data_IF_041443798295
#
_entry.id   IF_041443798295
#
_cell.length_a   1.000
_cell.length_b   1.000
_cell.length_c   1.000
_cell.angle_alpha   90.00
_cell.angle_beta   90.00
_cell.angle_gamma   90.00
#
_symmetry.space_group_name_H-M   'P 1'
#
loop_
_entity.id
_entity.type
_entity.pdbx_description
1 polymer ?
#
# COMPACT_ATOMS: atom_id res chain seq x y z
N UNK A 1 -10.42 -30.40 44.82
CA UNK A 1 -10.22 -28.98 44.25
C UNK A 1 -8.77 -28.95 43.39
N UNK A 2 -9.63 -28.96 41.70
CA UNK A 2 -8.69 -28.45 40.60
C UNK A 2 -8.76 -27.33 39.96
N UNK A 3 -8.51 -26.49 39.68
CA UNK A 3 -8.63 -25.46 38.73
C UNK A 3 -7.71 -25.54 37.76
N UNK A 4 -8.83 -25.96 36.51
CA UNK A 4 -8.61 -25.77 35.11
C UNK A 4 -8.39 -24.15 34.79
N UNK A 5 -6.77 -24.40 34.52
CA UNK A 5 -6.65 -23.24 33.86
C UNK A 5 -7.08 -22.22 32.89
N UNK A 6 -8.02 -21.73 32.48
CA UNK A 6 -8.19 -21.20 30.96
C UNK A 6 -7.09 -20.50 30.04
N UNK A 7 -6.84 -21.04 29.12
CA UNK A 7 -5.99 -21.18 27.76
C UNK A 7 -6.93 -20.13 26.70
N UNK A 8 -6.88 -18.85 27.00
CA UNK A 8 -7.49 -18.48 26.14
C UNK A 8 -6.20 -17.03 25.52
N UNK A 9 -6.24 -16.80 24.03
CA UNK A 9 -6.00 -15.34 24.09
C UNK A 9 -4.45 -15.28 22.57
N UNK A 10 -4.36 -16.10 22.30
CA UNK A 10 -3.13 -16.24 21.39
C UNK A 10 -2.97 -16.49 19.59
N UNK A 11 -4.14 -17.40 19.45
CA UNK A 11 -4.24 -18.45 17.95
C UNK A 11 -5.66 -17.98 17.53
N UNK A 12 -6.42 -17.25 17.85
CA UNK A 12 -7.36 -16.45 16.87
C UNK A 12 -7.29 -15.74 16.46
N UNK A 13 -6.47 -14.72 16.83
CA UNK A 13 -6.67 -13.04 15.87
C UNK A 13 -5.83 -13.67 14.20
N UNK A 14 -4.79 -14.21 13.86
CA UNK A 14 -4.40 -14.63 12.74
C UNK A 14 -4.87 -15.04 12.33
N UNK A 15 -6.07 -16.28 12.25
CA UNK A 15 -6.82 -16.76 11.32
C UNK A 15 -8.32 -15.88 11.92
N UNK A 16 -8.49 -15.28 11.99
CA UNK A 16 -9.59 -13.95 12.01
C UNK A 16 -9.12 -13.05 10.74
N UNK A 17 -7.51 -12.43 11.08
CA UNK A 17 -7.03 -12.14 9.76
C UNK A 17 -7.01 -12.47 8.66
N UNK A 18 -7.00 -13.25 8.38
CA UNK A 18 -7.41 -13.99 7.36
C UNK A 18 -8.65 -14.55 6.69
N UNK A 19 -9.03 -14.99 7.32
CA UNK A 19 -10.24 -14.81 6.76
C UNK A 19 -11.06 -13.62 6.53
N UNK A 20 -11.05 -13.02 7.31
CA UNK A 20 -11.19 -11.31 7.30
C UNK A 20 -11.32 -10.86 6.28
N UNK A 21 -10.58 -10.90 4.93
CA UNK A 21 -11.12 -10.69 3.52
C UNK A 21 -12.04 -11.30 2.79
N UNK A 22 -12.10 -12.58 2.95
CA UNK A 22 -13.24 -13.67 2.15
C UNK A 22 -14.73 -13.09 2.57
N UNK A 23 -14.64 -12.65 3.93
CA UNK A 23 -16.04 -12.16 4.53
C UNK A 23 -16.36 -10.74 4.13
N UNK A 24 -15.73 -9.98 4.37
CA UNK A 24 -15.98 -8.36 4.31
C UNK A 24 -16.60 -7.84 2.55
N UNK A 25 -16.97 -7.06 2.64
CA UNK A 25 -17.87 -6.10 1.70
C UNK A 25 -17.16 -5.14 1.01
N UNK A 26 -16.57 -5.48 -0.60
CA UNK A 26 -15.85 -4.23 -0.56
C UNK A 26 -16.07 -2.53 -0.75
N UNK A 27 -17.05 -2.53 -0.66
CA UNK A 27 -18.49 -1.35 -0.49
C UNK A 27 -18.29 -0.59 0.84
N UNK A 28 -18.89 -1.57 1.60
CA UNK A 28 -18.98 -0.84 3.15
C UNK A 28 -18.25 -1.40 4.17
N UNK A 29 -16.91 -2.53 3.60
CA UNK A 29 -16.11 -2.36 4.32
C UNK A 29 -16.37 -3.38 5.98
N UNK A 30 -17.89 -3.64 5.99
CA UNK A 30 -18.48 -4.47 6.86
C UNK A 30 -18.74 -6.25 6.29
N UNK A 31 -18.98 -6.71 7.36
CA UNK A 31 -19.57 -8.51 7.07
C UNK A 31 -20.60 -8.63 6.10
N UNK A 32 -20.90 -9.48 5.03
CA UNK A 32 -21.29 -9.60 3.88
C UNK A 32 -22.76 -9.56 4.41
N UNK A 33 -23.72 -9.00 4.41
CA UNK A 33 -25.51 -9.28 4.20
C UNK A 33 -25.68 -9.50 2.68
N UNK A 34 -26.51 -10.82 2.95
CA UNK A 34 -27.16 -11.07 1.35
C UNK A 34 -26.15 -10.71 0.25
N UNK A 35 -25.04 -11.12 0.16
CA UNK A 35 -24.03 -10.81 -0.74
C UNK A 35 -24.39 -10.87 -2.11
N UNK A 36 -24.36 -10.52 -3.05
CA UNK A 36 -24.25 -10.47 -4.31
C UNK A 36 -22.91 -10.54 -5.50
N UNK A 37 -22.96 -11.30 -6.48
CA UNK A 37 -21.84 -11.21 -7.03
C UNK A 37 -21.80 -10.81 -9.00
N UNK A 38 -21.01 -9.66 -8.82
CA UNK A 38 -20.91 -8.58 -10.07
C UNK A 38 -20.87 -9.27 -11.31
N UNK A 39 -21.86 -9.61 -12.28
CA UNK A 39 -21.62 -10.30 -13.38
C UNK A 39 -20.65 -9.84 -14.52
N UNK A 40 -19.75 -10.31 -15.14
CA UNK A 40 -18.67 -10.69 -16.07
C UNK A 40 -17.11 -10.61 -14.98
N UNK A 41 -17.12 -9.95 -13.66
CA UNK A 41 -16.17 -9.84 -13.11
C UNK A 41 -16.16 -10.75 -12.00
N UNK A 42 -17.30 -10.83 -11.21
CA UNK A 42 -17.56 -11.80 -9.55
C UNK A 42 -17.00 -11.35 -8.79
N UNK A 43 -16.95 -9.71 -8.95
CA UNK A 43 -16.13 -9.35 -7.59
C UNK A 43 -17.63 -8.82 -6.58
N UNK A 44 -17.82 -9.12 -5.66
CA UNK A 44 -18.73 -9.27 -3.92
C UNK A 44 -18.86 -8.36 -3.53
N UNK A 45 -20.20 -7.78 -3.37
CA UNK A 45 -20.70 -6.66 -2.27
C UNK A 45 -21.74 -7.40 -1.59
N UNK A 46 -22.29 -6.45 -0.52
CA UNK A 46 -23.38 -6.89 -0.22
C UNK A 46 -24.72 -6.38 -1.08
N UNK A 47 -26.05 -6.84 -1.16
CA UNK A 47 -26.79 -6.88 -1.84
C UNK A 47 -27.22 -5.20 -2.10
N UNK A 48 -27.71 -4.64 -0.66
CA UNK A 48 -27.88 -3.14 -0.63
C UNK A 48 -26.91 -2.38 -1.10
N UNK A 49 -25.01 -2.96 -0.83
CA UNK A 49 -24.49 -1.87 -1.67
C UNK A 49 -24.64 -2.18 -2.81
N UNK A 50 -24.58 -2.95 -3.46
CA UNK A 50 -24.56 -3.14 -4.80
C UNK A 50 -25.41 -2.44 -5.45
N UNK A 51 -26.81 -2.56 -4.94
CA UNK A 51 -28.12 -2.00 -5.46
C UNK A 51 -27.84 -0.29 -5.22
N UNK A 52 -27.16 0.28 -4.42
CA UNK A 52 -27.26 1.63 -4.07
C UNK A 52 -25.68 2.19 -4.70
N UNK A 53 -24.65 1.57 -5.25
CA UNK A 53 -23.89 1.71 -6.14
C UNK A 53 -24.02 1.87 -7.91
N UNK A 54 -24.76 0.91 -8.00
CA UNK A 54 -25.16 0.33 -9.29
C UNK A 54 -26.27 1.29 -9.72
N UNK A 55 -26.72 2.64 -8.82
CA UNK A 55 -27.78 3.70 -9.23
C UNK A 55 -27.14 4.72 -9.51
N UNK A 56 -25.46 4.59 -9.15
CA UNK A 56 -24.68 6.00 -9.97
C UNK A 56 -23.81 5.57 -10.88
N UNK A 57 -23.70 4.13 -11.00
CA UNK A 57 -22.34 3.42 -11.59
C UNK A 57 -22.43 2.44 -12.42
N UNK A 58 -22.55 2.40 -13.87
CA UNK A 58 -22.49 1.20 -14.52
C UNK A 58 -21.24 0.50 -14.49
N UNK A 59 -20.01 0.52 -13.76
CA UNK A 59 -19.03 -0.30 -13.45
C UNK A 59 -18.89 -0.36 -11.67
N UNK A 60 -17.82 -1.92 -12.16
CA UNK A 60 -17.69 -2.52 -10.70
C UNK A 60 -16.84 -1.90 -9.71
N UNK A 61 -17.40 -2.18 -8.60
CA UNK A 61 -16.65 -1.24 -7.45
C UNK A 61 -15.00 -1.81 -7.70
N UNK A 62 -14.87 -2.70 -7.48
CA UNK A 62 -13.49 -3.39 -7.35
C UNK A 62 -12.55 -3.27 -8.87
N UNK A 63 -13.36 -3.84 -10.10
CA UNK A 63 -12.68 -4.02 -10.79
C UNK A 63 -12.49 -2.77 -12.30
N UNK A 64 -13.56 -2.08 -12.04
CA UNK A 64 -14.04 -0.97 -13.09
C UNK A 64 -14.56 -1.24 -14.28
N UNK A 65 -14.54 -2.59 -14.30
CA UNK A 65 -15.30 -3.22 -15.53
C UNK A 65 -17.14 -3.32 -15.47
N UNK A 66 -17.44 -2.88 -16.56
CA UNK A 66 -18.83 -2.82 -17.08
C UNK A 66 -19.70 -3.80 -16.26
N UNK A 67 -20.88 -4.05 -15.72
CA UNK A 67 -21.40 -4.41 -14.89
C UNK A 67 -22.93 -4.90 -15.83
N UNK A 68 -23.01 -5.94 -16.66
CA UNK A 68 -24.28 -6.50 -16.55
C UNK A 68 -25.87 -6.45 -16.14
N UNK A 69 -25.01 -6.82 -14.76
CA UNK A 69 -25.99 -7.45 -13.92
C UNK A 69 -25.62 -8.68 -12.97
N UNK A 70 -26.41 -8.99 -11.68
CA UNK A 70 -26.07 -9.10 -10.58
C UNK A 70 -26.56 -10.72 -9.94
N UNK A 71 -25.96 -11.62 -9.40
CA UNK A 71 -26.83 -12.39 -8.80
C UNK A 71 -26.57 -12.70 -7.07
N UNK A 72 -27.53 -13.29 -6.56
CA UNK A 72 -27.28 -13.87 -4.81
C UNK A 72 -25.67 -14.93 -5.23
N UNK A 73 -24.77 -14.58 -4.08
CA UNK A 73 -23.59 -15.37 -4.03
C UNK A 73 -24.34 -16.23 -2.95
N UNK A 74 -25.07 -17.17 -3.03
CA UNK A 74 -24.64 -18.36 -1.69
C UNK A 74 -23.87 -18.82 -1.12
N UNK A 75 -22.76 -19.04 -2.17
CA UNK A 75 -21.46 -19.23 -1.62
C UNK A 75 -20.88 -18.56 -0.49
N UNK A 76 -20.44 -17.06 -1.17
CA UNK A 76 -20.45 -16.60 0.14
C UNK A 76 -21.48 -16.47 1.12
N UNK A 77 -22.47 -16.44 1.29
CA UNK A 77 -22.86 -16.33 2.38
C UNK A 77 -22.80 -17.46 3.29
N UNK A 78 -22.82 -18.54 2.68
CA UNK A 78 -22.29 -20.21 3.71
C UNK A 78 -20.96 -19.66 4.55
N UNK A 79 -19.71 -19.09 4.16
CA UNK A 79 -18.60 -18.83 4.32
C UNK A 79 -18.90 -17.64 5.40
N UNK A 80 -19.63 -16.78 4.98
CA UNK A 80 -19.77 -15.79 6.11
C UNK A 80 -20.32 -16.16 7.57
N UNK A 81 -21.15 -17.22 7.37
CA UNK A 81 -22.29 -18.52 8.32
C UNK A 81 -21.39 -19.16 8.93
N UNK A 82 -20.17 -19.56 8.09
CA UNK A 82 -19.23 -20.23 9.10
C UNK A 82 -18.44 -19.51 9.49
N UNK A 83 -18.02 -18.12 9.17
CA UNK A 83 -17.38 -16.76 9.72
C UNK A 83 -17.72 -16.81 11.36
N UNK A 84 -19.13 -16.36 11.35
CA UNK A 84 -19.68 -15.68 12.60
C UNK A 84 -19.82 -17.04 13.67
N UNK A 85 -19.42 -18.17 12.75
CA UNK A 85 -20.02 -19.67 13.95
C UNK A 85 -18.41 -19.62 14.59
N UNK A 86 -17.43 -19.44 13.93
CA UNK A 86 -15.94 -19.56 14.52
C UNK A 86 -15.39 -18.41 14.85
N UNK A 87 -15.82 -17.29 14.83
CA UNK A 87 -15.29 -16.10 15.15
C UNK A 87 -16.58 -15.16 15.58
N UNK A 88 -17.68 -16.00 16.80
CA UNK A 88 -18.33 -15.15 16.86
C UNK A 88 -18.25 -13.68 17.62
N UNK A 89 -16.94 -13.59 18.08
CA UNK A 89 -16.95 -12.54 19.02
C UNK A 89 -15.43 -11.25 18.01
N UNK A 90 -15.80 -11.67 16.96
CA UNK A 90 -14.77 -10.65 16.02
C UNK A 90 -15.38 -9.06 16.21
N UNK A 91 -14.69 -7.82 15.65
CA UNK A 91 -15.12 -6.85 15.44
C UNK A 91 -15.75 -6.56 14.64
N UNK A 92 -16.10 -7.22 13.28
CA UNK A 92 -16.88 -7.99 12.05
C UNK A 92 -18.15 -8.11 12.42
N UNK A 93 -18.05 -9.60 13.22
CA UNK A 93 -19.42 -9.52 13.73
C UNK A 93 -20.32 -8.51 14.93
N UNK A 94 -19.29 -8.31 15.69
CA UNK A 94 -20.05 -7.13 16.26
C UNK A 94 -20.77 -6.06 16.21
N UNK A 95 -19.41 -5.59 15.12
CA UNK A 95 -20.12 -4.05 14.44
C UNK A 95 -21.70 -4.56 13.08
N UNK A 96 -21.83 -5.68 12.84
CA UNK A 96 -22.85 -6.14 12.43
C UNK A 96 -24.09 -6.25 12.81
N UNK A 97 -24.72 -5.29 13.84
CA UNK A 97 -25.87 -5.50 14.52
C UNK A 97 -27.16 -6.18 13.58
N UNK A 98 -28.00 -6.56 14.57
CA UNK A 98 -29.52 -6.81 14.28
C UNK A 98 -30.09 -5.87 13.62
N UNK A 99 -30.21 -4.44 13.47
CA UNK A 99 -30.86 -3.49 13.21
C UNK A 99 -30.17 -2.91 12.07
N UNK A 100 -28.22 -2.61 11.88
CA UNK A 100 -27.67 -2.75 10.87
C UNK A 100 -28.41 -3.86 9.63
N UNK A 101 -28.31 -4.64 10.01
CA UNK A 101 -28.67 -5.98 8.78
C UNK A 101 -30.44 -5.61 8.36
N UNK A 102 -31.03 -5.69 9.79
CA UNK A 102 -32.82 -5.15 9.14
C UNK A 102 -32.32 -3.10 7.83
N UNK A 103 -31.84 -2.56 8.17
CA UNK A 103 -32.14 -1.68 7.62
C UNK A 103 -30.65 -2.00 6.00
N UNK A 104 -30.23 -3.00 6.29
CA UNK A 104 -29.63 -3.32 4.77
C UNK A 104 -30.91 -4.80 4.01
N UNK A 105 -31.68 -5.09 4.92
CA UNK A 105 -32.51 -5.73 4.37
C UNK A 105 -33.91 -4.80 4.00
N UNK A 106 -33.91 -3.97 4.22
CA UNK A 106 -34.75 -3.00 3.78
C UNK A 106 -34.39 -2.40 2.58
N UNK A 107 -33.24 -2.22 2.28
CA UNK A 107 -33.35 -1.75 0.90
C UNK A 107 -32.89 -2.96 -0.43
N UNK A 108 -32.39 -3.93 0.13
CA UNK A 108 -32.44 -5.31 -0.94
C UNK A 108 -32.63 -6.66 -0.46
N UNK A 109 -33.34 -7.34 -1.00
CA UNK A 109 -34.20 -8.49 -0.19
C UNK A 109 -33.18 -9.74 -1.89
N UNK A 110 -32.81 -10.90 -1.21
CA UNK A 110 -32.32 -12.06 -1.97
C UNK A 110 -33.15 -11.91 -3.16
N UNK A 111 -32.72 -12.49 -4.30
CA UNK A 111 -33.33 -12.51 -5.75
C UNK A 111 -34.35 -11.36 -6.36
N UNK A 112 -34.36 -10.06 -5.21
CA UNK A 112 -34.60 -9.05 -6.17
C UNK A 112 -33.76 -8.60 -7.20
N UNK A 113 -34.33 -8.21 -8.46
CA UNK A 113 -33.97 -7.47 -9.50
C UNK A 113 -33.71 -6.09 -9.12
N UNK A 114 -32.74 -5.39 -9.76
CA UNK A 114 -32.49 -3.80 -9.62
C UNK A 114 -31.70 -3.60 -10.81
N UNK A 115 -32.37 -2.56 -11.55
CA UNK A 115 -31.56 -2.04 -13.00
C UNK A 115 -30.43 -1.53 -12.73
N UNK A 116 -29.44 -1.75 -12.89
CA UNK A 116 -28.30 -1.13 -13.92
C UNK A 116 -28.63 0.43 -14.87
N UNK A 117 -28.02 1.61 -14.33
CA UNK A 117 -27.75 2.65 -14.94
C UNK A 117 -29.05 3.40 -15.50
N UNK A 118 -30.18 3.14 -14.19
CA UNK A 118 -31.49 3.77 -14.81
C UNK A 118 -31.87 4.98 -13.50
N UNK A 119 -31.84 5.95 -13.65
CA UNK A 119 -32.29 6.86 -12.91
C UNK A 119 -34.14 6.94 -12.88
N UNK A 120 -34.68 7.38 -11.49
CA UNK A 120 -35.64 6.95 -10.89
C UNK A 120 -36.80 6.45 -11.75
N UNK A 121 -37.85 5.59 -12.29
CA UNK A 121 -38.50 5.74 -13.15
C UNK A 121 -39.75 5.58 -11.17
N UNK A 122 -40.62 6.85 -11.52
CA UNK A 122 -41.67 6.77 -10.97
C UNK A 122 -42.55 5.86 -11.17
N UNK A 123 -42.97 4.99 -10.87
CA UNK A 123 -44.33 4.25 -11.29
C UNK A 123 -45.23 4.85 -9.77
N UNK A 124 -46.09 5.48 -9.78
CA UNK A 124 -47.22 6.08 -9.23
C UNK A 124 -48.23 4.52 -9.69
N UNK A 125 -48.62 4.24 -8.42
CA UNK A 125 -49.79 3.44 -8.25
C UNK A 125 -49.70 2.93 -6.47
N UNK A 126 -50.98 2.70 -5.48
CA UNK A 126 -51.30 2.08 -4.84
C UNK A 126 -51.30 2.04 -3.47
N UNK A 127 -51.79 3.49 -2.96
CA UNK A 127 -53.33 3.23 -1.65
C UNK A 127 -52.12 3.34 -0.54
N UNK A 128 -52.69 4.36 0.57
CA UNK A 128 -52.01 4.36 2.14
C UNK A 128 -52.63 3.12 3.28
N UNK A 129 -51.60 2.63 3.48
CA UNK A 129 -51.81 2.25 4.76
C UNK A 129 -51.28 3.01 5.90
N UNK A 130 -52.24 3.41 6.82
CA UNK A 130 -52.21 3.68 7.78
C UNK A 130 -51.39 2.86 9.04
N UNK A 131 -50.43 3.45 9.79
CA UNK A 131 -49.76 3.03 10.77
C UNK A 131 -50.40 3.59 11.98
N UNK A 132 -50.69 2.62 13.20
CA UNK A 132 -50.99 3.72 14.20
C UNK A 132 -49.98 3.97 14.78
N UNK A 133 -50.07 5.22 15.78
CA UNK A 133 -48.98 5.98 16.59
C UNK A 133 -49.14 5.19 17.93
N UNK A 134 -48.08 4.50 17.91
CA UNK A 134 -47.62 3.86 19.38
C UNK A 134 -46.64 4.48 19.91
N UNK A 135 -46.90 6.17 20.75
CA UNK A 135 -46.05 6.78 21.65
C UNK A 135 -45.37 5.81 22.32
N UNK A 136 -44.07 5.85 22.69
CA UNK A 136 -43.42 5.00 23.56
C UNK A 136 -41.94 5.76 23.72
N UNK A 137 -42.31 6.33 25.31
CA UNK A 137 -41.19 6.97 25.87
C UNK A 137 -40.42 5.91 26.35
N UNK A 138 -39.17 6.10 25.95
CA UNK A 138 -37.75 5.24 26.37
C UNK A 138 -36.52 5.80 26.50
N UNK A 139 -36.88 6.63 27.18
CA UNK A 139 -35.64 7.16 27.48
C UNK A 139 -34.49 6.06 28.26
N UNK A 140 -33.59 5.45 27.33
CA UNK A 140 -32.06 5.33 27.74
C UNK A 140 -31.20 4.45 26.59
N UNK A 141 -29.94 4.64 26.16
CA UNK A 141 -28.61 4.46 25.62
C UNK A 141 -28.51 5.18 23.94
N UNK A 142 -29.09 6.68 23.80
CA UNK A 142 -28.66 7.56 22.42
C UNK A 142 -27.57 7.48 22.48
N UNK A 143 -26.47 7.35 23.87
CA UNK A 143 -24.85 8.10 23.58
C UNK A 143 -24.18 7.00 22.82
N UNK A 144 -24.35 6.05 23.06
CA UNK A 144 -23.23 4.68 22.22
C UNK A 144 -23.25 4.73 20.56
N UNK A 145 -24.70 5.11 19.40
CA UNK A 145 -24.77 5.33 18.32
C UNK A 145 -24.24 6.44 17.94
N UNK A 146 -24.19 7.85 19.02
CA UNK A 146 -23.42 8.92 18.04
C UNK A 146 -22.19 9.12 18.47
N UNK A 147 -21.50 8.11 19.24
CA UNK A 147 -20.11 7.92 19.54
C UNK A 147 -18.99 7.49 18.48
N UNK A 148 -20.28 6.56 17.67
CA UNK A 148 -19.58 5.67 16.98
C UNK A 148 -19.47 6.45 15.67
N UNK A 149 -20.20 7.02 15.24
CA UNK A 149 -20.70 7.66 14.19
C UNK A 149 -19.93 8.95 14.13
N UNK A 150 -19.33 9.33 15.55
CA UNK A 150 -18.28 10.61 15.14
C UNK A 150 -16.55 10.13 14.97
N UNK A 151 -16.37 8.82 15.67
CA UNK A 151 -15.41 8.08 15.59
C UNK A 151 -15.12 7.87 14.18
N UNK A 152 -16.38 7.43 13.17
CA UNK A 152 -16.08 6.79 11.67
C UNK A 152 -16.09 8.56 10.92
N UNK A 153 -16.54 9.35 11.34
CA UNK A 153 -16.49 10.83 10.63
C UNK A 153 -14.88 11.25 10.88
N UNK A 154 -14.55 10.83 12.33
CA UNK A 154 -12.92 11.75 12.17
C UNK A 154 -11.87 10.71 11.51
N UNK A 155 -12.28 9.10 11.13
CA UNK A 155 -11.38 8.49 9.99
C UNK A 155 -11.39 9.26 9.21
N UNK A 156 -12.74 9.23 8.57
CA UNK A 156 -13.26 9.96 7.25
C UNK A 156 -12.44 11.18 6.75
N UNK A 157 -12.34 12.41 7.88
CA UNK A 157 -11.71 13.81 7.81
C UNK A 157 -10.31 13.44 8.22
N UNK A 158 -9.70 12.67 8.64
CA UNK A 158 -8.31 12.25 8.95
C UNK A 158 -7.52 11.62 7.28
N UNK A 159 -8.28 11.05 6.93
CA UNK A 159 -8.37 10.19 5.26
C UNK A 159 -8.37 11.47 4.46
N UNK A 160 -9.23 12.34 4.43
CA UNK A 160 -9.35 13.56 3.81
C UNK A 160 -8.62 14.92 3.62
N UNK A 161 -7.54 14.32 5.07
CA UNK A 161 -7.17 15.46 5.34
C UNK A 161 -5.30 14.70 4.71
N UNK A 162 -5.17 14.00 4.82
CA UNK A 162 -3.98 12.64 4.30
C UNK A 162 -3.99 13.09 2.90
N UNK A 163 -5.04 12.78 2.14
CA UNK A 163 -4.93 12.73 0.78
C UNK A 163 -4.78 14.61 0.26
N UNK A 164 -5.91 15.51 0.77
CA UNK A 164 -5.68 16.71 0.59
C UNK A 164 -4.02 17.27 0.33
N UNK A 165 -3.39 16.58 1.53
CA UNK A 165 -2.26 17.39 1.44
C UNK A 165 -0.98 17.22 0.11
N UNK A 166 -1.46 16.36 -1.01
CA UNK A 166 -0.83 15.74 -2.63
C UNK A 166 -1.82 16.92 -3.13
N UNK A 167 -2.46 17.90 -2.62
CA UNK A 167 -3.50 18.74 -3.40
C UNK A 167 -4.87 17.96 -4.40
N UNK A 168 -5.56 19.20 -5.31
CA UNK A 168 -6.52 18.65 -5.35
C UNK A 168 -7.24 17.41 -6.43
N UNK A 169 -5.86 17.21 -6.98
CA UNK A 169 -5.86 15.90 -8.14
C UNK A 169 -4.86 15.35 -7.90
N UNK A 170 -5.09 13.70 -7.50
CA UNK A 170 -4.13 13.09 -6.95
C UNK A 170 -3.97 11.58 -8.72
N UNK A 171 -2.55 11.20 -8.89
CA UNK A 171 -2.20 10.61 -9.94
C UNK A 171 -2.92 9.08 -9.39
N UNK A 172 -3.45 8.60 -10.35
CA UNK A 172 -4.05 7.19 -9.83
C UNK A 172 -3.11 6.51 -10.14
N UNK A 173 -2.92 5.11 -9.44
CA UNK A 173 -2.26 4.34 -9.18
C UNK A 173 -2.42 3.34 -10.60
N UNK A 174 -1.50 2.86 -11.41
CA UNK A 174 -1.84 2.53 -12.45
C UNK A 174 -2.43 1.04 -12.56
N UNK A 175 -2.40 0.35 -11.49
CA UNK A 175 -2.78 -1.28 -10.81
C UNK A 175 -4.33 -1.11 -11.15
N UNK A 176 -4.84 -0.09 -10.80
CA UNK A 176 -6.81 -0.75 -10.62
C UNK A 176 -7.19 -0.02 -11.59
N UNK A 177 -7.05 -0.41 -12.82
CA UNK A 177 -7.75 -0.28 -13.97
C UNK A 177 -7.90 -1.76 -15.04
N UNK A 178 -8.87 -2.15 -15.50
CA UNK A 178 -9.23 -2.94 -16.34
C UNK A 178 -7.85 -3.19 -17.65
N UNK A 179 -7.20 -3.80 -17.97
CA UNK A 179 -6.47 -3.77 -19.07
C UNK A 179 -7.29 -3.40 -20.72
N UNK A 180 -8.24 -3.89 -20.40
CA UNK A 180 -9.40 -3.51 -21.32
C UNK A 180 -10.44 -2.79 -21.55
N UNK A 181 -10.18 -1.73 -20.69
CA UNK A 181 -11.12 -0.53 -20.23
C UNK A 181 -11.19 0.33 -21.02
N UNK A 182 -11.95 1.42 -21.66
CA UNK A 182 -11.39 2.12 -22.22
C UNK A 182 -10.72 3.46 -21.29
N UNK A 183 -10.08 4.66 -22.13
CA UNK A 183 -9.26 5.75 -21.50
C UNK A 183 -10.34 6.37 -20.30
N UNK A 184 -9.12 5.30 -18.82
CA UNK A 184 -9.61 5.95 -17.63
C UNK A 184 -8.88 7.59 -17.66
N UNK A 185 -9.49 8.20 -16.55
CA UNK A 185 -8.62 9.20 -15.96
C UNK A 185 -7.12 8.93 -15.71
N UNK A 186 -5.87 9.60 -15.67
CA UNK A 186 -4.96 9.68 -15.34
C UNK A 186 -5.27 9.95 -14.10
N UNK A 187 -5.96 10.43 -13.37
CA UNK A 187 -5.91 11.34 -11.82
C UNK A 187 -7.46 10.88 -11.32
N UNK A 188 -7.35 10.75 -9.60
CA UNK A 188 -8.62 11.00 -9.02
C UNK A 188 -8.51 11.82 -8.49
N UNK A 189 -9.63 12.63 -7.79
CA UNK A 189 -10.38 14.00 -7.22
C UNK A 189 -10.49 12.85 -5.88
N UNK A 190 -10.68 14.13 -4.79
CA UNK A 190 -10.94 13.32 -3.40
C UNK A 190 -12.74 13.08 -3.32
N UNK A 191 -13.46 13.55 -4.37
CA UNK A 191 -14.71 13.03 -3.90
C UNK A 191 -14.67 12.12 -5.00
N UNK A 192 -14.18 11.32 -5.80
CA UNK A 192 -14.17 10.41 -6.36
C UNK A 192 -14.17 8.87 -6.36
N UNK A 193 -15.10 8.09 -6.05
CA UNK A 193 -15.41 7.13 -5.58
C UNK A 193 -14.78 5.76 -6.04
N UNK A 194 -13.96 5.22 -5.14
CA UNK A 194 -12.50 4.14 -5.24
C UNK A 194 -13.34 3.08 -4.68
N UNK A 195 -12.24 1.77 -4.67
CA UNK A 195 -12.20 0.56 -4.08
C UNK A 195 -11.45 0.94 -2.78
N UNK A 196 -11.69 0.13 -2.05
CA UNK A 196 -11.21 0.29 -0.66
C UNK A 196 -9.43 0.36 -0.66
N UNK A 197 -8.95 -0.92 -1.60
CA UNK A 197 -7.43 -1.15 -1.72
C UNK A 197 -7.11 -0.06 -2.39
N UNK A 198 -7.68 0.90 -3.57
CA UNK A 198 -7.21 2.26 -4.11
C UNK A 198 -6.83 3.06 -3.00
N UNK A 199 -8.09 3.28 -2.25
CA UNK A 199 -8.34 4.08 -0.88
C UNK A 199 -6.94 4.29 0.01
N UNK A 200 -6.91 2.92 0.27
CA UNK A 200 -5.86 2.82 1.32
C UNK A 200 -4.52 2.38 0.44
N UNK A 201 -4.09 2.28 -0.50
CA UNK A 201 -2.71 2.77 -1.27
C UNK A 201 -2.57 4.16 -1.29
N UNK A 202 -3.61 5.03 -1.85
CA UNK A 202 -3.19 6.75 -1.92
C UNK A 202 -3.19 7.00 -0.22
N UNK A 203 -3.83 6.40 0.33
CA UNK A 203 -3.58 7.06 1.69
C UNK A 203 -1.91 6.62 2.17
N UNK A 204 -1.54 5.01 2.30
CA UNK A 204 -0.25 4.70 2.32
C UNK A 204 0.88 5.54 1.60
N UNK A 205 0.39 5.83 0.58
CA UNK A 205 1.82 6.50 -0.23
C UNK A 205 1.99 8.25 0.07
N UNK A 206 0.96 8.68 1.06
CA UNK A 206 0.62 10.00 1.26
C UNK A 206 1.54 10.35 2.82
N UNK A 207 0.65 9.45 3.38
CA UNK A 207 0.54 9.01 5.11
C UNK A 207 1.92 9.61 5.66
N UNK A 208 3.09 8.97 4.65
CA UNK A 208 4.60 9.11 5.65
C UNK A 208 5.08 10.96 5.50
N UNK A 209 4.58 12.23 3.97
CA UNK A 209 5.34 12.83 4.00
C UNK A 209 4.42 13.64 4.41
N UNK A 210 2.63 13.22 4.78
CA UNK A 210 2.08 14.09 5.27
C UNK A 210 2.02 14.04 6.75
N UNK A 211 2.23 13.13 7.65
CA UNK A 211 2.74 12.93 9.02
C UNK A 211 4.02 14.08 9.37
N UNK A 212 5.07 13.88 8.44
CA UNK A 212 6.35 14.91 9.18
C UNK A 212 5.70 16.77 8.71
N UNK A 213 4.77 16.93 7.42
CA UNK A 213 4.45 17.95 7.55
C UNK A 213 3.35 18.73 9.00
N UNK A 214 2.55 17.46 8.99
CA UNK A 214 1.55 17.74 10.21
C UNK A 214 2.33 18.22 11.12
N UNK A 215 3.08 17.24 12.04
CA UNK A 215 4.18 17.51 12.85
C UNK A 215 4.91 18.90 13.00
N UNK A 216 4.85 19.87 11.99
CA UNK A 216 6.08 21.25 11.82
C UNK A 216 4.67 21.70 11.74
N UNK A 217 3.65 21.49 11.74
CA UNK A 217 2.78 22.87 11.39
C UNK A 217 1.83 22.72 12.45
N UNK A 218 1.57 24.38 12.41
CA UNK A 218 0.56 24.69 14.03
C UNK A 218 -0.63 24.99 14.01
N UNK A 219 -1.26 24.83 12.47
CA UNK A 219 -2.80 24.90 12.09
C UNK A 219 -3.10 23.50 11.31
N UNK A 220 -4.37 23.28 12.18
CA UNK A 220 -4.55 21.63 12.16
C UNK A 220 -6.37 21.94 12.03
N UNK A 221 -6.93 20.97 10.85
CA UNK A 221 -8.47 20.32 10.88
C UNK A 221 -8.89 19.55 11.72
N UNK A 222 -8.05 18.35 11.42
CA UNK A 222 -8.05 17.16 12.37
C UNK A 222 -7.34 17.43 13.49
N UNK A 223 -7.56 18.02 14.99
CA UNK A 223 -7.29 17.93 15.80
C UNK A 223 -6.66 16.37 16.64
N UNK A 224 -5.40 15.89 16.76
CA UNK A 224 -4.98 14.81 17.08
C UNK A 224 -3.79 14.90 18.38
N UNK A 225 -4.30 14.04 19.25
CA UNK A 225 -4.39 13.73 20.45
C UNK A 225 -2.36 14.21 20.89
N UNK A 226 -2.29 15.32 22.10
CA UNK A 226 -1.27 15.79 21.89
C UNK A 226 0.10 14.66 22.46
N UNK A 227 -0.50 13.27 23.24
CA UNK A 227 0.20 12.63 23.46
C UNK A 227 0.85 12.23 21.95
N UNK A 228 0.55 11.54 20.92
CA UNK A 228 0.67 11.31 19.68
C UNK A 228 1.80 12.36 18.39
N UNK A 229 0.98 13.16 19.15
CA UNK A 229 1.93 14.74 18.09
C UNK A 229 3.31 15.04 19.04
N UNK A 230 3.16 15.20 20.70
CA UNK A 230 4.33 14.94 21.25
C UNK A 230 5.42 13.85 21.02
N UNK A 231 5.08 12.59 20.71
CA UNK A 231 6.22 11.57 20.38
C UNK A 231 7.25 11.68 20.26
N UNK A 232 8.39 11.33 21.11
CA UNK A 232 9.97 11.81 20.42
C UNK A 232 10.12 10.56 19.34
N UNK A 233 10.83 11.04 18.58
CA UNK A 233 11.15 10.61 17.11
C UNK A 233 12.07 9.38 17.66
N UNK A 234 11.77 8.08 17.04
CA UNK A 234 12.54 6.66 17.53
C UNK A 234 13.55 6.99 16.70
N UNK A 235 14.93 6.69 17.28
CA UNK A 235 16.46 6.25 16.73
C UNK A 235 16.40 6.08 15.25
N UNK A 236 15.93 5.02 14.96
CA UNK A 236 16.01 4.02 13.90
C UNK A 236 14.73 4.57 13.03
N UNK A 237 13.50 5.82 13.61
CA UNK A 237 12.53 6.00 12.62
C UNK A 237 12.29 4.77 12.16
N UNK A 238 11.37 5.02 10.64
CA UNK A 238 10.76 3.65 9.71
C UNK A 238 11.29 2.41 9.85
N UNK A 239 12.75 2.57 10.23
CA UNK A 239 13.58 1.04 10.07
C UNK A 239 13.78 0.43 11.38
N UNK A 240 12.98 0.80 12.62
CA UNK A 240 12.89 0.82 13.87
C UNK A 240 12.57 -1.01 13.38
N UNK A 241 13.46 -1.86 14.39
CA UNK A 241 13.00 -3.70 14.50
C UNK A 241 12.69 -3.65 15.68
N UNK A 242 12.52 -2.94 16.81
CA UNK A 242 12.20 -2.74 18.18
C UNK A 242 10.81 -2.98 18.18
N UNK A 243 10.27 -1.89 17.59
CA UNK A 243 8.70 -1.56 17.55
C UNK A 243 7.81 -2.73 17.20
N UNK A 244 8.22 -3.55 16.71
CA UNK A 244 8.19 -4.85 16.09
C UNK A 244 7.56 -6.11 17.32
N UNK A 245 8.02 -5.88 17.78
CA UNK A 245 7.82 -7.20 19.05
C UNK A 245 8.62 -6.32 20.69
N UNK A 246 8.30 -5.27 20.33
CA UNK A 246 8.13 -4.77 22.40
C UNK A 246 6.88 -3.38 21.69
N UNK A 247 5.81 -3.83 22.14
CA UNK A 247 4.72 -2.96 22.52
C UNK A 247 4.94 -1.64 22.91
N UNK A 248 5.86 -1.75 24.59
CA UNK A 248 6.07 -0.63 25.10
C UNK A 248 7.13 0.77 24.22
N UNK A 249 7.90 -0.11 23.36
CA UNK A 249 8.88 1.03 22.36
C UNK A 249 7.91 1.32 21.19
N UNK A 250 7.21 0.50 20.83
CA UNK A 250 5.66 1.40 19.80
C UNK A 250 5.01 2.33 20.14
N UNK A 251 4.10 2.10 21.19
CA UNK A 251 3.76 3.21 22.18
C UNK A 251 4.90 4.71 22.70
N UNK A 252 6.03 4.29 22.69
CA UNK A 252 6.58 5.44 23.41
C UNK A 252 6.69 6.29 22.12
N UNK A 253 7.75 5.90 21.29
CA UNK A 253 8.19 7.03 20.09
C UNK A 253 7.44 6.91 18.73
N UNK A 254 7.45 7.97 18.32
CA UNK A 254 7.01 8.07 16.78
C UNK A 254 8.07 7.29 16.18
N UNK A 255 7.12 6.24 14.69
CA UNK A 255 8.14 5.69 13.82
C UNK A 255 7.86 6.05 12.67
N UNK A 256 7.00 7.08 12.58
CA UNK A 256 6.38 7.47 11.07
C UNK A 256 7.62 9.08 10.93
N UNK A 257 8.88 8.62 11.50
CA UNK A 257 10.41 9.39 11.10
C UNK A 257 11.30 8.98 10.62
N UNK A 258 12.33 10.07 10.18
CA UNK A 258 13.49 9.63 9.08
C UNK A 258 14.06 9.24 10.60
N UNK A 259 15.42 8.20 10.42
CA UNK A 259 16.40 7.44 10.63
C UNK A 259 17.37 8.73 11.42
N UNK A 260 17.30 8.75 12.83
CA UNK A 260 18.14 10.04 13.08
C UNK A 260 19.93 9.50 13.65
N UNK A 261 20.36 8.12 13.59
CA UNK A 261 20.94 7.91 13.78
C UNK A 261 22.02 7.74 12.68
N UNK A 262 21.26 7.41 11.22
CA UNK A 262 22.30 8.46 9.86
C UNK A 262 23.52 9.58 9.88
N UNK A 263 22.97 10.45 10.95
CA UNK A 263 23.49 11.41 11.41
C UNK A 263 24.31 11.95 12.56
N UNK A 264 24.79 10.88 13.18
CA UNK A 264 25.65 10.45 14.58
C UNK A 264 26.70 9.47 14.57
N UNK A 265 27.12 8.46 13.40
CA UNK A 265 27.92 7.55 13.73
C UNK A 265 29.38 7.86 12.88
N UNK A 266 30.69 8.22 13.67
CA UNK A 266 31.84 8.41 12.80
C UNK A 266 32.42 7.32 12.47
N UNK A 267 33.54 7.70 11.59
CA UNK A 267 34.52 6.96 11.06
C UNK A 267 35.18 5.89 11.50
N UNK A 268 35.42 5.04 11.36
CA UNK A 268 36.61 4.10 10.90
C UNK A 268 36.33 2.39 10.05
N UNK A 269 36.67 2.21 8.94
CA UNK A 269 37.59 1.23 8.59
C UNK A 269 37.67 1.39 7.14
N UNK A 270 38.53 0.76 6.04
CA UNK A 270 38.82 0.62 4.78
C UNK A 270 37.59 -0.42 3.89
N UNK A 271 36.48 0.23 3.93
CA UNK A 271 35.54 -0.20 2.92
C UNK A 271 35.61 -0.32 1.38
N UNK A 272 35.49 -1.06 1.06
CA UNK A 272 35.56 -0.81 -0.50
C UNK A 272 34.61 0.18 -0.84
N UNK A 273 34.83 0.66 -1.60
CA UNK A 273 33.96 2.35 -2.92
C UNK A 273 32.59 1.77 -2.70
N UNK A 274 32.02 0.69 -3.41
CA UNK A 274 31.48 -0.11 -3.67
C UNK A 274 29.98 -0.57 -2.85
N UNK A 275 31.07 -1.01 -1.18
CA UNK A 275 30.43 -1.48 -0.27
C UNK A 275 30.47 -3.01 -0.29
N UNK A 276 29.99 -3.61 0.53
CA UNK A 276 30.02 -5.31 0.96
C UNK A 276 29.01 -5.62 -0.48
N UNK A 277 29.33 -6.85 -1.45
CA UNK A 277 28.55 -7.23 -2.37
C UNK A 277 28.11 -9.04 -2.37
N UNK A 278 26.97 -8.79 -2.16
CA UNK A 278 26.97 -10.89 -2.29
C UNK A 278 26.99 -10.89 -3.79
N UNK A 279 27.56 -11.66 -4.20
CA UNK A 279 27.99 -12.48 -5.74
C UNK A 279 27.47 -13.69 -5.90
N UNK A 280 26.84 -13.75 -6.59
CA UNK A 280 26.15 -15.11 -7.07
C UNK A 280 25.46 -14.80 -8.36
N UNK A 281 25.02 -16.01 -9.21
CA UNK A 281 24.37 -16.02 -10.50
C UNK A 281 23.10 -15.89 -10.37
N UNK A 282 22.35 -14.91 -11.31
CA UNK A 282 20.70 -14.82 -11.27
C UNK A 282 19.80 -16.06 -10.96
N UNK A 283 20.26 -17.07 -11.85
CA UNK A 283 19.70 -18.43 -11.37
C UNK A 283 19.80 -19.29 -10.45
N UNK A 284 21.09 -18.92 -9.52
CA UNK A 284 21.07 -19.31 -8.32
C UNK A 284 20.62 -18.60 -6.68
N UNK A 285 20.06 -17.75 -7.01
CA UNK A 285 19.00 -16.43 -6.27
C UNK A 285 17.98 -16.81 -5.91
N UNK A 286 16.98 -18.13 -6.59
CA UNK A 286 16.09 -18.42 -6.28
C UNK A 286 16.50 -20.16 -5.05
N UNK A 287 17.61 -20.41 -5.08
CA UNK A 287 18.05 -21.43 -4.20
C UNK A 287 18.82 -20.86 -2.99
N UNK A 288 19.63 -19.71 -2.91
CA UNK A 288 20.66 -19.31 -2.69
C UNK A 288 19.81 -18.11 -2.01
N UNK A 289 19.38 -17.26 -2.32
CA UNK A 289 19.37 -16.24 -1.48
C UNK A 289 19.67 -16.19 -0.18
N UNK A 290 20.46 -15.16 -0.18
CA UNK A 290 20.92 -14.55 1.61
C UNK A 290 20.20 -14.05 2.27
N UNK A 291 20.02 -14.71 3.66
CA UNK A 291 19.02 -14.29 4.99
C UNK A 291 18.77 -13.21 4.84
N UNK A 292 17.73 -12.67 4.88
CA UNK A 292 17.36 -11.14 5.11
C UNK A 292 16.14 -10.95 6.45
N UNK A 293 16.24 -9.58 7.01
CA UNK A 293 15.00 -9.57 7.99
C UNK A 293 14.01 -8.70 6.92
N UNK A 294 12.65 -9.05 7.12
CA UNK A 294 11.78 -8.45 6.45
C UNK A 294 11.99 -6.94 7.03
N UNK A 295 12.07 -6.71 8.55
CA UNK A 295 12.61 -4.95 7.94
C UNK A 295 13.61 -4.49 7.63
N UNK A 296 14.39 -5.27 7.14
CA UNK A 296 15.46 -4.69 6.01
C UNK A 296 15.35 -4.21 4.37
N UNK A 297 13.96 -4.58 3.84
CA UNK A 297 13.12 -4.27 3.13
C UNK A 297 12.42 -2.69 2.88
N UNK A 298 13.57 -1.90 2.29
CA UNK A 298 13.58 -0.02 1.63
C UNK A 298 12.77 -0.64 0.59
N UNK A 299 12.84 -1.26 -0.32
CA UNK A 299 12.13 -0.97 -1.73
C UNK A 299 10.97 -1.69 -2.14
N UNK A 300 10.18 -1.32 -2.63
CA UNK A 300 8.38 -2.08 -3.27
C UNK A 300 8.63 -1.70 -4.74
N UNK A 301 8.38 -3.02 -5.14
CA UNK A 301 8.44 -2.64 -6.78
C UNK A 301 6.53 -2.97 -7.11
N UNK A 302 5.85 -2.39 -8.49
CA UNK A 302 5.12 -2.60 -8.92
C UNK A 302 4.23 -3.57 -8.83
N UNK A 303 4.00 -4.06 -7.67
CA UNK A 303 3.21 -4.86 -7.13
C UNK A 303 3.64 -4.63 -5.12
N UNK A 304 4.18 -4.35 -4.93
CA UNK A 304 4.79 -4.32 -3.33
C UNK A 304 6.04 -5.59 -3.02
N UNK A 305 5.93 -6.07 -4.01
CA UNK A 305 7.05 -7.07 -3.91
C UNK A 305 8.20 -6.43 -3.19
N UNK A 306 8.64 -7.04 -2.36
CA UNK A 306 10.06 -6.61 -1.67
C UNK A 306 11.38 -6.72 -2.77
N UNK A 307 11.87 -5.30 -2.99
CA UNK A 307 12.99 -5.05 -4.07
C UNK A 307 14.50 -4.73 -3.31
N UNK A 308 15.70 -5.11 -3.93
CA UNK A 308 16.29 -4.96 -3.36
C UNK A 308 17.38 -4.03 -3.92
N UNK A 309 18.63 -3.42 -3.67
CA UNK A 309 20.03 -2.61 -4.44
C UNK A 309 20.63 -3.83 -5.20
N UNK A 310 21.22 -4.15 -6.48
CA UNK A 310 22.07 -4.51 -6.90
C UNK A 310 22.45 -4.13 -8.26
N UNK A 311 23.85 -4.63 -8.46
CA UNK A 311 24.04 -4.59 -9.98
C UNK A 311 24.47 -5.61 -11.01
N UNK A 312 24.08 -5.45 -12.06
CA UNK A 312 24.09 -6.85 -12.85
C UNK A 312 24.92 -6.54 -13.80
N UNK A 313 26.00 -7.37 -14.06
CA UNK A 313 27.48 -7.74 -14.53
C UNK A 313 27.04 -8.41 -15.96
N UNK A 314 27.73 -7.39 -16.68
CA UNK A 314 27.11 -7.70 -18.48
C UNK A 314 28.42 -7.49 -19.44
N UNK A 315 28.84 -8.33 -20.11
CA UNK A 315 29.93 -8.61 -20.66
C UNK A 315 29.63 -8.01 -21.99
N UNK A 316 30.43 -7.41 -22.50
CA UNK A 316 30.00 -6.04 -23.58
C UNK A 316 31.43 -6.45 -24.50
N UNK A 317 31.26 -5.91 -26.10
CA UNK A 317 32.37 -6.09 -26.94
C UNK A 317 33.68 -4.84 -26.49
N UNK A 318 33.15 -4.02 -25.88
CA UNK A 318 33.91 -3.05 -25.06
C UNK A 318 34.72 -3.72 -24.11
N UNK A 319 34.46 -4.86 -23.45
CA UNK A 319 34.67 -5.06 -21.83
C UNK A 319 33.60 -5.32 -20.87
N UNK A 320 33.69 -5.20 -20.06
CA UNK A 320 32.36 -5.49 -18.63
C UNK A 320 31.71 -4.09 -18.09
N UNK A 321 30.45 -3.86 -18.35
CA UNK A 321 29.64 -2.94 -17.81
C UNK A 321 28.92 -3.75 -16.64
N UNK A 322 29.11 -2.97 -15.36
CA UNK A 322 28.17 -2.97 -14.05
C UNK A 322 26.90 -1.85 -14.03
N UNK A 323 25.79 -2.60 -14.46
CA UNK A 323 24.47 -1.56 -14.32
C UNK A 323 23.93 -1.63 -13.28
N UNK A 324 23.72 -0.51 -12.48
CA UNK A 324 23.16 -0.63 -10.97
C UNK A 324 21.12 -1.31 -11.16
N UNK A 325 20.27 -1.72 -10.74
CA UNK A 325 19.20 -1.90 -10.76
C UNK A 325 18.14 -2.20 -9.33
N UNK A 326 17.62 -3.27 -9.97
CA UNK A 326 16.57 -4.01 -8.85
C UNK A 326 16.71 -5.44 -8.83
N UNK A 327 16.40 -5.77 -7.79
CA UNK A 327 16.24 -7.26 -7.61
C UNK A 327 14.69 -7.07 -6.83
N UNK A 328 13.38 -8.10 -7.55
CA UNK A 328 12.67 -8.23 -7.16
C UNK A 328 12.25 -9.56 -7.20
N UNK A 329 11.64 -10.09 -5.21
CA UNK A 329 11.00 -11.25 -4.65
C UNK A 329 9.63 -11.70 -5.10
N UNK A 330 9.48 -12.69 -6.36
CA UNK A 330 8.10 -12.96 -6.41
C UNK A 330 7.24 -14.29 -5.87
N UNK A 331 7.59 -14.07 -4.50
CA UNK A 331 6.61 -15.42 -3.90
C UNK A 331 7.50 -17.17 -4.36
N UNK A 332 6.73 -17.94 -4.14
CA UNK A 332 7.37 -19.16 -3.95
C UNK A 332 6.98 -20.27 -5.73
N UNK A 333 6.26 -19.10 -6.27
CA UNK A 333 6.24 -19.26 -7.64
C UNK A 333 6.63 -18.59 -9.12
N UNK A 334 7.11 -17.22 -8.55
CA UNK A 334 7.89 -16.51 -9.57
C UNK A 334 9.21 -16.89 -9.47
N UNK A 335 9.48 -16.49 -8.20
CA UNK A 335 11.24 -16.64 -7.72
C UNK A 335 11.49 -15.14 -7.78
N UNK A 336 13.01 -15.21 -8.01
CA UNK A 336 13.89 -13.85 -7.71
C UNK A 336 14.08 -13.53 -9.14
N UNK A 337 13.75 -12.20 -9.47
CA UNK A 337 14.10 -11.16 -10.59
C UNK A 337 15.17 -10.44 -10.35
N UNK A 338 16.04 -9.95 -11.34
CA UNK A 338 17.00 -8.81 -11.32
C UNK A 338 16.84 -7.95 -12.71
N UNK A 339 16.41 -7.15 -12.66
CA UNK A 339 16.47 -6.01 -13.40
C UNK A 339 17.06 -4.64 -13.53
N UNK A 340 18.13 -4.34 -14.62
CA UNK A 340 18.50 -3.92 -15.09
C UNK A 340 18.22 -2.68 -16.24
N UNK A 341 18.68 -1.18 -16.66
CA UNK A 341 18.50 -0.44 -17.10
C UNK A 341 19.39 0.21 -18.56
N UNK A 342 18.72 -0.67 -19.35
CA UNK A 342 19.98 -0.26 -20.94
C UNK A 342 19.39 0.37 -22.12
N UNK A 343 19.31 1.72 -23.02
CA UNK A 343 19.21 1.80 -23.91
C UNK A 343 17.31 2.48 -24.14
N UNK A 344 17.11 2.84 -23.02
CA UNK A 344 15.53 3.15 -22.59
C UNK A 344 14.46 1.86 -22.03
N UNK A 345 15.60 0.45 -22.40
CA UNK A 345 14.53 -0.39 -21.84
C UNK A 345 15.27 -1.52 -20.47
N UNK A 346 14.33 -1.68 -20.07
CA UNK A 346 14.61 -2.59 -18.90
C UNK A 346 14.79 -4.22 -19.09
N UNK A 347 15.96 -4.55 -18.72
CA UNK A 347 16.14 -5.94 -18.78
C UNK A 347 16.73 -7.31 -18.02
N UNK A 348 15.87 -8.70 -18.06
CA UNK A 348 15.93 -8.91 -17.27
C UNK A 348 17.35 -9.94 -17.45
N UNK A 349 17.90 -9.93 -16.26
CA UNK A 349 19.63 -10.35 -16.18
C UNK A 349 19.70 -11.90 -15.98
N UNK A 350 20.32 -12.41 -16.81
CA UNK A 350 21.25 -13.72 -17.17
C UNK A 350 22.63 -13.34 -16.78
N UNK A 351 23.30 -14.36 -15.49
CA UNK A 351 24.37 -14.18 -15.53
C UNK A 351 24.60 -12.98 -13.93
N UNK A 352 26.17 -13.23 -13.77
CA UNK A 352 26.40 -12.29 -12.79
C UNK A 352 25.58 -11.51 -12.08
N UNK A 353 25.55 -10.97 -10.70
CA UNK A 353 24.56 -9.87 -9.94
C UNK A 353 25.11 -9.97 -8.80
N UNK A 354 25.46 -8.81 -8.44
CA UNK A 354 25.91 -8.22 -7.46
C UNK A 354 25.16 -7.26 -6.28
N UNK A 355 24.66 -7.92 -5.12
CA UNK A 355 23.60 -7.88 -4.03
C UNK A 355 24.09 -6.47 -3.25
N UNK A 356 23.62 -5.34 -2.78
CA UNK A 356 23.68 -4.43 -2.10
C UNK A 356 22.30 -4.73 -0.84
N UNK A 357 22.75 -5.37 0.16
CA UNK A 357 22.05 -5.22 1.20
C UNK A 357 22.25 -4.66 2.53
N UNK A 358 23.71 -4.81 2.96
CA UNK A 358 24.35 -4.03 4.61
C UNK A 358 24.64 -2.55 3.57
N UNK A 359 23.54 -1.89 4.17
CA UNK A 359 23.95 -0.04 3.86
C UNK A 359 23.80 0.98 5.04
N UNK A 360 24.01 -0.14 6.26
CA UNK A 360 24.27 0.75 7.49
C UNK A 360 25.04 1.64 7.78
N UNK A 361 25.85 1.77 7.30
CA UNK A 361 27.10 2.68 6.85
C UNK A 361 27.27 3.98 5.74
N UNK A 362 25.52 3.85 5.80
CA UNK A 362 25.32 4.65 4.04
C UNK A 362 24.02 5.21 4.63
N UNK A 363 24.31 7.00 4.21
CA UNK A 363 22.82 7.62 3.96
C UNK A 363 22.35 7.89 2.96
N UNK A 364 21.47 8.36 2.79
CA UNK A 364 20.39 8.73 1.88
C UNK A 364 20.34 10.44 1.63
N UNK A 365 20.50 10.78 0.56
CA UNK A 365 21.11 12.18 0.25
C UNK A 365 20.37 12.79 -1.10
N UNK A 366 19.38 13.89 -0.47
CA UNK A 366 18.36 14.42 -1.53
C UNK A 366 19.79 15.22 -2.74
N UNK A 367 18.90 15.01 -3.86
CA UNK A 367 19.73 15.90 -4.87
C UNK A 367 19.08 15.76 -6.20
N UNK A 368 19.71 15.99 -7.21
CA UNK A 368 18.67 16.43 -8.76
C UNK A 368 20.13 17.14 -9.66
N UNK A 369 19.59 16.68 -10.76
CA UNK A 369 20.18 16.99 -11.78
C UNK A 369 21.61 15.97 -12.08
N UNK A 370 21.99 15.28 -11.39
CA UNK A 370 22.75 14.40 -11.68
C UNK A 370 24.14 15.23 -10.38
N UNK A 371 24.10 15.90 -9.83
CA UNK A 371 24.74 16.48 -8.76
C UNK A 371 25.02 15.94 -7.55
N UNK A 372 26.00 15.84 -7.18
CA UNK A 372 26.95 15.07 -5.44
C UNK A 372 26.94 15.98 -4.71
N UNK A 373 26.27 16.19 -3.59
CA UNK A 373 26.50 17.70 -3.03
C UNK A 373 28.05 17.10 -2.19
N UNK A 374 28.75 18.60 -1.89
CA UNK A 374 30.42 18.39 -1.50
C UNK A 374 30.67 17.60 -0.38
N UNK A 375 29.83 17.42 0.61
CA UNK A 375 29.86 16.74 1.48
C UNK A 375 29.82 15.29 1.04
N UNK A 376 29.11 14.35 0.15
CA UNK A 376 28.64 13.33 -0.16
C UNK A 376 29.71 12.48 -0.38
N UNK A 377 30.04 11.57 -0.31
CA UNK A 377 31.09 10.28 -0.81
C UNK A 377 30.17 9.19 -1.82
N UNK A 378 29.31 9.43 -2.79
CA UNK A 378 28.03 8.51 -3.50
C UNK A 378 28.93 6.74 -3.43
N UNK A 379 27.77 5.75 -2.89
CA UNK A 379 28.34 4.95 -3.23
C UNK A 379 27.95 4.00 -5.06
N UNK A 380 29.38 4.24 -5.08
CA UNK A 380 29.41 3.54 -6.36
C UNK A 380 28.58 2.14 -7.06
N UNK A 381 27.72 2.24 -7.83
CA UNK A 381 26.96 1.02 -8.05
C UNK A 381 27.95 0.25 -9.23
N UNK A 382 28.05 0.80 -10.36
CA UNK A 382 29.26 0.13 -10.85
C UNK A 382 29.56 1.16 -12.01
N UNK A 383 29.96 0.99 -13.33
CA UNK A 383 30.24 1.00 -14.40
C UNK A 383 29.89 0.88 -16.19
N UNK A 384 29.54 1.81 -16.92
CA UNK A 384 29.11 1.54 -18.38
C UNK A 384 30.08 2.06 -18.88
N UNK A 385 30.01 1.63 -20.13
CA UNK A 385 30.99 2.21 -21.30
C UNK A 385 30.15 2.18 -22.33
N UNK A 386 29.87 3.60 -22.53
CA UNK A 386 29.05 4.40 -23.92
C UNK A 386 30.40 5.12 -24.83
N UNK A 387 30.25 4.43 -26.14
CA UNK A 387 31.39 4.99 -27.51
C UNK A 387 32.50 5.40 -26.87
N UNK A 388 33.26 4.54 -26.25
CA UNK A 388 34.55 4.66 -25.99
C UNK A 388 34.68 5.17 -24.88
N UNK A 389 33.83 6.06 -23.73
CA UNK A 389 33.79 6.86 -23.00
C UNK A 389 33.27 5.84 -21.55
N UNK A 390 33.96 5.52 -20.05
CA UNK A 390 33.33 5.04 -19.24
C UNK A 390 33.23 5.85 -18.05
N UNK A 391 32.01 5.56 -17.46
CA UNK A 391 30.87 6.79 -16.57
C UNK A 391 30.81 5.90 -15.56
N UNK A 392 31.06 6.47 -14.25
CA UNK A 392 30.74 5.81 -12.86
C UNK A 392 28.97 5.89 -12.73
N UNK A 393 28.30 4.92 -12.47
CA UNK A 393 27.11 4.90 -12.26
C UNK A 393 27.26 4.65 -10.48
N UNK A 394 26.11 5.38 -9.79
CA UNK A 394 25.76 5.82 -7.99
C UNK A 394 24.38 4.72 -8.35
N UNK A 395 24.31 4.26 -7.03
CA UNK A 395 23.23 3.73 -6.46
C UNK A 395 22.34 5.35 -6.29
N UNK A 396 20.75 5.11 -6.47
CA UNK A 396 20.02 6.34 -6.15
C UNK A 396 18.49 5.35 -6.38
N UNK A 397 17.45 6.14 -5.62
CA UNK A 397 16.23 6.07 -5.25
C UNK A 397 15.93 7.12 -5.82
N UNK A 398 14.32 7.01 -6.39
CA UNK A 398 13.71 8.08 -6.71
C UNK A 398 11.99 7.47 -6.06
N UNK A 399 11.44 8.25 -5.45
CA UNK A 399 10.11 8.38 -5.27
C UNK A 399 8.89 7.92 -6.66
N UNK A 400 9.23 7.26 -6.97
CA UNK A 400 7.40 6.83 -7.53
C UNK A 400 6.68 5.81 -7.48
N UNK A 401 5.11 7.05 -8.19
CA UNK A 401 4.27 5.99 -7.54
C UNK A 401 4.07 5.45 -5.97
N UNK A 402 4.34 6.03 -5.13
CA UNK A 402 4.22 5.68 -3.91
C UNK A 402 5.24 5.30 -3.17
N UNK A 403 5.73 4.30 -4.25
CA UNK A 403 7.39 3.43 -3.81
C UNK A 403 8.11 4.27 -4.38
N UNK A 404 9.22 3.81 -3.38
CA UNK A 404 11.05 3.81 -3.57
C UNK A 404 11.51 2.95 -4.32
N UNK A 405 11.51 3.19 -5.47
CA UNK A 405 12.53 2.32 -6.65
C UNK A 405 13.88 2.85 -6.54
N UNK A 406 14.98 1.81 -6.72
CA UNK A 406 16.04 1.56 -6.91
C UNK A 406 16.69 1.51 -7.90
N UNK A 407 17.78 2.64 -8.51
CA UNK A 407 18.06 2.47 -9.58
C UNK A 407 19.46 3.49 -9.67
N UNK A 408 19.66 4.05 -10.39
CA UNK A 408 21.32 4.50 -10.87
C UNK A 408 20.96 6.48 -11.14
N UNK A 409 22.42 6.98 -10.83
CA UNK A 409 22.24 8.17 -11.41
C UNK A 409 23.81 8.59 -11.88
N UNK A 410 24.76 9.44 -12.82
CA UNK A 410 25.88 9.75 -12.83
C UNK A 410 25.80 11.40 -12.91
N UNK A 411 27.05 11.17 -12.40
CA UNK A 411 27.46 12.95 -12.50
C UNK A 411 27.43 13.72 -14.29
N UNK A 412 27.92 12.89 -15.18
CA UNK A 412 27.85 12.78 -16.43
C UNK A 412 26.55 13.08 -16.84
N UNK A 413 25.32 12.38 -16.18
CA UNK A 413 24.10 12.60 -16.68
C UNK A 413 23.18 13.43 -15.81
N UNK A 414 22.02 14.34 -16.26
CA UNK A 414 21.73 15.53 -15.29
C UNK A 414 20.20 14.70 -15.21
N UNK A 415 20.12 13.40 -14.83
CA UNK A 415 19.43 12.38 -14.39
C UNK A 415 19.42 11.30 -13.35
N UNK A 416 18.40 10.97 -12.49
CA UNK A 416 18.73 9.54 -12.12
C UNK A 416 17.99 8.80 -13.36
N UNK A 417 18.16 7.46 -12.92
CA UNK A 417 17.79 6.46 -14.12
C UNK A 417 16.74 5.50 -13.09
N UNK A 418 15.65 4.87 -13.34
CA UNK A 418 15.47 3.76 -12.83
C UNK A 418 14.41 2.71 -14.01
N UNK A 419 14.31 1.59 -13.70
CA UNK A 419 13.72 0.55 -14.34
C UNK A 419 12.15 0.27 -13.46
N UNK A 420 11.07 0.32 -15.04
CA UNK A 420 9.95 0.23 -14.63
C UNK A 420 8.96 -0.50 -15.92
N UNK A 421 8.25 -1.48 -15.45
CA UNK A 421 7.42 -2.06 -16.21
C UNK A 421 7.85 -2.17 -18.18
N UNK A 422 9.04 -2.65 -18.07
CA UNK A 422 9.63 -2.98 -19.50
C UNK A 422 10.37 -1.82 -19.66
N UNK A 423 10.53 -0.70 -19.28
CA UNK A 423 11.19 0.66 -19.53
C UNK A 423 11.87 1.56 -18.47
N UNK A 424 13.18 1.86 -19.20
CA UNK A 424 13.79 2.86 -18.10
C UNK A 424 12.93 4.68 -18.23
N UNK A 425 12.88 4.81 -17.02
CA UNK A 425 12.54 6.17 -16.80
C UNK A 425 13.34 7.41 -16.16
N UNK A 426 13.31 8.17 -16.53
CA UNK A 426 14.65 9.57 -16.26
C UNK A 426 13.87 10.80 -15.31
N UNK A 427 14.83 10.94 -13.98
CA UNK A 427 13.65 11.85 -13.53
C UNK A 427 15.22 13.33 -12.80
N UNK A 428 14.60 14.26 -13.57
CA UNK A 428 16.31 15.42 -13.25
C UNK A 428 16.34 16.01 -11.22
N UNK A 429 14.74 16.04 -11.21
CA UNK A 429 14.78 15.72 -9.45
C UNK A 429 13.72 14.91 -8.83
N UNK A 430 13.93 15.18 -7.52
CA UNK A 430 12.89 14.38 -6.68
C UNK A 430 13.39 12.58 -6.46
N UNK A 431 14.94 12.55 -6.12
CA UNK A 431 15.99 11.51 -6.11
C UNK A 431 16.99 11.68 -5.07
N UNK A 432 17.65 10.84 -4.47
CA UNK A 432 18.14 10.55 -3.36
C UNK A 432 19.17 9.65 -4.16
N UNK A 433 20.44 10.12 -3.70
CA UNK A 433 21.91 9.25 -3.94
C UNK A 433 22.04 8.33 -2.63
N UNK A 434 22.51 7.46 -2.64
CA UNK A 434 23.56 6.77 -1.46
C UNK A 434 24.84 7.02 -1.06
N UNK A 435 25.30 7.65 -0.14
CA UNK A 435 26.61 8.30 0.18
C UNK A 435 27.05 7.66 1.35
N UNK A 436 28.27 7.20 1.61
CA UNK A 436 28.91 6.74 2.82
C UNK A 436 28.56 7.46 3.85
N UNK A 437 28.35 7.46 4.98
CA UNK A 437 28.16 8.64 5.80
C UNK A 437 29.45 8.98 6.35
#
# INVERSE_FOLDING_TARGET
>A
MAESKNQGGVSDSRSEELFRQLVTCGICLQLYVDPVALLDCLHLACGSCAKQWLKSSELCHQCRGPVRGVHDSHHTLAVVEAYQSVAPNSGLCQERTPEITSVLRSQYKPGQQFNIGGGDEVNSDGSPSELPDTEYEGEESYESSQAYSGEIQLLQDLFREILAFRGSSLPKASWHGNTNGGANPSHVNADDTVCTSCALDLVEASVFEWWLSKRQSTTATVELSEDIMTREDCWYGIECRTARHNEQHARSYNHICRNTVANQLTEHDDLPENGNRYVTESTNLYANFPAFSPSAIMFRDKGKEPSFMCSSVRPTRSGIDIIPGKLTIWGPYLGVQVYYGERGREYLQSGQVQLLMDTKSMRWVQTSRGIVPEDCRPVVGGRRTDAGRSRLLFHCAVWWRGQRIPGYTSTDAEYATITWDGQEWYFKDNYEILCWN
#
